data_IF_991650758268
#
_entry.id   IF_991650758268
#
_cell.length_a   1.000
_cell.length_b   1.000
_cell.length_c   1.000
_cell.angle_alpha   90.00
_cell.angle_beta   90.00
_cell.angle_gamma   90.00
#
_symmetry.space_group_name_H-M   'P 1'
#
loop_
_entity.id
_entity.type
_entity.pdbx_description
1 polymer ?
#
# COMPACT_ATOMS: atom_id res chain seq x y z
N UNK A 1 14.52 49.74 3.52
CA UNK A 1 15.03 48.23 3.72
C UNK A 1 12.92 47.89 3.81
N UNK A 2 11.87 48.18 4.79
CA UNK A 2 11.14 47.00 4.65
C UNK A 2 10.38 47.71 3.44
N UNK A 3 10.17 48.85 2.55
CA UNK A 3 9.88 49.05 1.07
C UNK A 3 10.71 48.59 0.29
N UNK A 4 11.56 48.65 -0.01
CA UNK A 4 12.35 47.42 -0.74
C UNK A 4 11.72 45.69 -0.90
N UNK A 5 11.73 45.44 0.27
CA UNK A 5 11.39 44.06 0.68
C UNK A 5 9.66 43.79 0.39
N UNK A 6 8.62 44.77 0.53
CA UNK A 6 7.65 44.94 0.23
C UNK A 6 7.33 44.77 -1.23
N UNK A 7 8.14 45.69 -2.14
CA UNK A 7 8.16 45.69 -3.81
C UNK A 7 8.57 44.11 -3.98
N UNK A 8 9.74 43.46 -3.55
CA UNK A 8 10.44 42.19 -4.10
C UNK A 8 9.63 40.99 -3.56
N UNK A 9 8.75 40.96 -2.48
CA UNK A 9 7.67 39.96 -2.37
C UNK A 9 6.26 40.02 -3.19
N UNK A 10 5.73 41.69 -3.28
CA UNK A 10 4.78 41.46 -4.61
C UNK A 10 5.38 41.41 -6.26
N UNK A 11 6.33 41.19 -6.36
CA UNK A 11 6.94 41.12 -7.68
C UNK A 11 6.96 39.59 -7.66
N UNK A 12 7.48 38.93 -6.77
CA UNK A 12 7.76 37.27 -6.29
C UNK A 12 6.36 36.33 -5.49
N UNK A 13 5.38 37.03 -5.53
CA UNK A 13 4.54 36.37 -4.59
C UNK A 13 3.62 35.21 -4.66
N UNK A 14 3.99 34.76 -6.64
CA UNK A 14 3.55 33.64 -7.20
C UNK A 14 4.41 32.88 -7.04
N UNK A 15 5.88 32.94 -6.94
CA UNK A 15 6.77 31.66 -6.49
C UNK A 15 7.07 31.27 -4.79
N UNK A 16 6.83 32.22 -4.20
CA UNK A 16 6.70 32.44 -2.63
C UNK A 16 5.17 31.73 -2.37
N UNK A 17 3.81 31.78 -3.10
CA UNK A 17 2.79 31.13 -3.05
C UNK A 17 3.42 29.75 -3.38
N UNK A 18 3.42 29.51 -4.42
CA UNK A 18 3.83 28.42 -4.77
C UNK A 18 5.07 27.12 -3.79
N UNK A 19 5.90 27.86 -3.48
CA UNK A 19 7.32 27.34 -2.58
C UNK A 19 6.06 27.30 -1.53
N UNK A 20 5.44 27.84 -0.52
CA UNK A 20 4.77 27.39 0.20
C UNK A 20 3.52 26.63 0.42
N UNK A 21 3.03 26.20 -1.04
CA UNK A 21 2.11 24.83 -0.98
C UNK A 21 3.13 23.74 -1.62
N UNK A 22 3.97 23.81 -1.84
CA UNK A 22 5.27 22.36 -2.03
C UNK A 22 5.50 22.08 -1.15
N UNK A 23 5.82 23.19 0.12
CA UNK A 23 6.20 22.80 1.36
C UNK A 23 5.03 22.19 2.11
N UNK A 24 3.62 22.54 1.92
CA UNK A 24 2.47 22.07 2.48
C UNK A 24 2.48 20.96 1.93
N UNK A 25 2.20 20.47 0.86
CA UNK A 25 2.01 19.01 0.45
C UNK A 25 3.31 18.14 0.46
N UNK A 26 4.43 18.41 0.73
CA UNK A 26 4.93 17.55 1.08
C UNK A 26 5.08 17.25 2.34
N UNK A 27 4.84 18.33 3.17
CA UNK A 27 4.43 18.17 4.99
C UNK A 27 3.54 17.52 5.28
N UNK A 28 2.53 17.34 3.96
CA UNK A 28 1.10 16.36 4.33
C UNK A 28 1.55 15.14 4.08
N UNK A 29 2.57 14.75 2.89
CA UNK A 29 2.70 13.42 2.45
C UNK A 29 3.75 12.74 3.68
N UNK A 30 4.00 13.57 4.18
CA UNK A 30 5.05 12.77 5.32
C UNK A 30 4.19 12.30 6.90
N UNK A 31 2.75 13.81 6.81
CA UNK A 31 2.05 12.75 7.73
C UNK A 31 1.24 11.72 7.66
N UNK A 32 1.00 11.79 6.52
CA UNK A 32 0.27 10.66 5.71
C UNK A 32 0.97 9.39 5.87
N UNK A 33 2.42 9.71 5.30
CA UNK A 33 3.09 8.58 5.25
C UNK A 33 3.78 7.81 6.75
N UNK A 34 3.72 8.71 7.48
CA UNK A 34 4.09 7.91 9.20
C UNK A 34 2.73 7.45 10.02
N UNK A 35 1.68 8.03 9.40
CA UNK A 35 0.35 7.29 9.59
C UNK A 35 -0.11 6.08 9.20
N UNK A 36 0.37 5.83 7.84
CA UNK A 36 0.25 5.19 7.44
C UNK A 36 1.20 3.90 7.62
N UNK A 37 2.52 4.26 7.73
CA UNK A 37 3.20 3.28 8.52
C UNK A 37 3.01 2.92 10.01
N UNK A 38 2.57 3.54 10.73
CA UNK A 38 2.09 2.89 11.47
C UNK A 38 1.11 1.82 12.14
N UNK A 39 0.26 2.11 11.01
CA UNK A 39 -0.96 0.99 10.79
C UNK A 39 -0.09 -0.32 9.70
N UNK A 40 0.79 0.16 9.50
CA UNK A 40 1.09 -0.73 8.67
C UNK A 40 2.18 -1.75 9.34
N UNK A 41 2.71 -1.50 10.37
CA UNK A 41 3.47 -2.27 11.21
C UNK A 41 2.91 -3.08 11.91
N UNK A 42 1.55 -3.21 12.39
CA UNK A 42 1.39 -4.28 12.84
C UNK A 42 0.87 -5.22 12.24
N UNK A 43 0.29 -4.19 11.34
CA UNK A 43 -0.35 -5.46 10.01
C UNK A 43 0.67 -6.25 9.42
N UNK A 44 2.41 -5.78 8.98
CA UNK A 44 3.12 -6.75 8.82
C UNK A 44 3.65 -7.77 10.03
N UNK A 45 3.71 -7.16 11.00
CA UNK A 45 3.73 -8.65 12.33
C UNK A 45 2.70 -9.46 12.62
N UNK A 46 1.64 -9.15 11.79
CA UNK A 46 -0.07 -9.80 11.89
C UNK A 46 0.48 -10.80 11.07
N UNK A 47 0.73 -10.38 9.83
CA UNK A 47 1.34 -11.34 8.74
C UNK A 47 2.23 -12.44 9.22
N UNK A 48 3.41 -12.35 9.66
CA UNK A 48 4.17 -12.95 10.47
C UNK A 48 4.19 -14.54 11.48
N UNK A 49 3.10 -13.72 12.18
CA UNK A 49 2.45 -14.20 13.43
C UNK A 49 1.42 -14.85 13.29
N UNK A 50 0.25 -14.87 11.71
CA UNK A 50 -0.38 -16.32 11.59
C UNK A 50 0.46 -16.80 10.71
N UNK A 51 1.79 -17.05 10.72
CA UNK A 51 2.35 -17.88 9.70
C UNK A 51 2.97 -18.43 10.50
N UNK A 52 3.10 -18.43 12.12
CA UNK A 52 4.09 -18.83 12.84
C UNK A 52 3.35 -20.56 13.16
N UNK A 53 3.71 -21.48 13.49
CA UNK A 53 3.03 -22.64 13.76
C UNK A 53 2.25 -22.45 14.90
N UNK A 54 1.07 -22.74 15.00
CA UNK A 54 -0.07 -22.51 16.43
C UNK A 54 0.87 -23.62 17.48
N UNK A 55 1.30 -23.46 18.56
CA UNK A 55 1.60 -24.57 19.25
C UNK A 55 0.12 -25.56 20.07
N UNK A 56 -0.62 -24.55 20.24
CA UNK A 56 -2.45 -25.03 20.54
C UNK A 56 -3.18 -25.95 19.67
N UNK A 57 -2.46 -25.84 18.30
CA UNK A 57 -3.61 -26.58 17.00
C UNK A 57 -3.22 -27.27 15.95
N UNK A 58 -3.13 -28.18 16.51
CA UNK A 58 -2.42 -28.75 15.59
C UNK A 58 -3.15 -28.91 14.04
N UNK A 59 -3.89 -28.11 13.92
CA UNK A 59 -4.88 -27.99 12.01
C UNK A 59 -4.17 -26.74 11.82
N UNK A 60 -3.04 -25.69 12.27
CA UNK A 60 -2.14 -24.42 11.61
C UNK A 60 -0.83 -24.84 11.66
N UNK A 61 -0.34 -25.18 10.09
CA UNK A 61 0.92 -25.26 10.19
C UNK A 61 1.57 -24.21 9.14
N UNK A 62 1.18 -23.07 9.51
CA UNK A 62 1.95 -22.09 9.29
C UNK A 62 1.03 -21.34 7.57
N UNK A 63 0.89 -21.82 7.24
CA UNK A 63 -0.06 -21.43 6.02
C UNK A 63 0.68 -20.65 5.15
N UNK A 64 1.80 -20.45 5.01
CA UNK A 64 2.37 -19.09 4.34
C UNK A 64 3.69 -19.28 3.61
N UNK A 65 3.73 -20.72 2.96
CA UNK A 65 4.94 -21.54 2.46
C UNK A 65 5.20 -20.35 1.11
N UNK A 66 4.20 -19.55 0.52
CA UNK A 66 4.50 -18.54 -0.42
C UNK A 66 4.90 -17.05 -0.58
N UNK A 67 5.09 -16.81 1.08
CA UNK A 67 5.78 -15.95 1.46
C UNK A 67 6.91 -16.00 2.47
N UNK A 68 7.02 -17.35 2.75
CA UNK A 68 8.45 -17.42 3.97
C UNK A 68 9.53 -17.12 3.65
N UNK A 69 9.78 -16.60 2.40
CA UNK A 69 10.94 -16.65 1.87
C UNK A 69 11.22 -15.34 2.55
N UNK A 70 10.21 -14.33 2.27
CA UNK A 70 10.16 -13.03 3.02
C UNK A 70 9.81 -12.85 4.27
N UNK A 71 9.81 -13.69 5.11
CA UNK A 71 9.21 -13.47 6.29
C UNK A 71 10.84 -13.66 7.13
N UNK A 72 11.61 -14.92 6.11
CA UNK A 72 12.94 -15.11 6.74
C UNK A 72 14.10 -14.17 6.52
N UNK A 73 13.70 -13.50 5.47
CA UNK A 73 14.24 -12.09 5.27
C UNK A 73 15.02 -11.08 6.55
N UNK A 74 16.56 -10.95 6.69
CA UNK A 74 17.09 -9.62 7.28
C UNK A 74 17.43 -8.83 6.78
N UNK A 75 17.84 -8.53 5.97
CA UNK A 75 18.06 -7.08 4.97
C UNK A 75 17.21 -6.23 5.24
N UNK A 76 17.63 -5.36 5.20
CA UNK A 76 16.82 -3.63 5.08
C UNK A 76 16.49 -3.48 3.56
N UNK A 77 15.55 -3.40 3.74
CA UNK A 77 14.90 -3.09 2.14
C UNK A 77 15.04 -1.60 1.56
N UNK A 78 15.73 -1.50 0.26
CA UNK A 78 16.20 -0.39 -0.39
C UNK A 78 14.89 0.94 0.07
N UNK A 79 15.00 1.66 -0.79
CA UNK A 79 14.10 2.96 -1.12
C UNK A 79 13.25 2.85 -1.91
N UNK A 80 13.64 2.04 -3.07
CA UNK A 80 12.95 1.93 -4.23
C UNK A 80 11.97 0.56 -3.82
N UNK A 81 12.26 -0.73 -3.15
CA UNK A 81 10.89 -1.50 -2.43
C UNK A 81 10.19 -0.99 -1.36
N UNK A 82 11.21 -0.20 -0.55
CA UNK A 82 9.97 0.42 0.26
C UNK A 82 8.65 1.19 -0.46
N UNK A 83 9.20 2.48 -1.59
CA UNK A 83 8.40 2.77 -2.28
C UNK A 83 7.40 1.92 -3.12
N UNK A 84 7.78 1.25 -3.78
CA UNK A 84 6.96 -0.07 -4.21
C UNK A 84 5.94 -0.32 -3.14
N UNK A 85 6.74 -0.69 -1.89
CA UNK A 85 5.57 -1.52 -1.09
C UNK A 85 4.54 -0.70 -0.37
N UNK A 86 4.96 0.53 -0.22
CA UNK A 86 3.64 1.28 0.10
C UNK A 86 2.55 1.57 -1.09
N UNK A 87 3.23 1.58 -1.96
CA UNK A 87 2.80 1.71 -3.75
C UNK A 87 1.42 0.75 -3.37
N UNK A 88 2.11 -0.55 -3.16
CA UNK A 88 1.25 -1.96 -3.20
C UNK A 88 0.15 -1.98 -2.34
N UNK A 89 0.60 -1.46 -0.77
CA UNK A 89 -0.57 -1.58 -0.12
C UNK A 89 -1.57 -0.39 0.49
N UNK A 90 -1.17 0.95 -0.24
CA UNK A 90 -2.22 1.63 0.32
C UNK A 90 -2.72 2.50 -1.30
N UNK A 91 -2.23 1.95 -2.28
CA UNK A 91 -2.68 2.50 -3.75
C UNK A 91 -3.65 1.01 -4.67
N UNK A 92 -3.05 0.33 -4.43
CA UNK A 92 -3.37 -1.11 -5.04
C UNK A 92 -4.97 -1.72 -4.37
N UNK A 93 -5.46 -2.29 -4.83
CA UNK A 93 -7.09 -2.51 -5.33
C UNK A 93 -7.07 -4.22 -5.17
N UNK A 94 -7.36 -4.83 -4.03
CA UNK A 94 -7.31 -6.24 -4.70
C UNK A 94 -8.93 -6.83 -4.17
N UNK A 95 -9.76 -7.69 -5.13
CA UNK A 95 -8.82 -7.33 -6.53
C UNK A 95 -8.27 -6.85 -7.46
N UNK A 96 -7.07 -7.06 -8.27
CA UNK A 96 -7.05 -5.51 -8.83
C UNK A 96 -8.08 -5.21 -10.13
N UNK A 97 -8.23 -4.23 -10.72
CA UNK A 97 -9.16 -3.82 -11.49
C UNK A 97 -8.26 -5.33 -13.13
N UNK A 98 -7.29 -5.45 -13.03
CA UNK A 98 -6.88 -6.54 -13.91
C UNK A 98 -7.08 -7.97 -13.68
N UNK A 99 -6.93 -7.81 -12.36
CA UNK A 99 -7.62 -9.53 -12.28
C UNK A 99 -9.23 -9.78 -12.16
N UNK A 100 -9.90 -8.75 -11.98
CA UNK A 100 -11.54 -8.17 -11.75
C UNK A 100 -11.97 -9.07 -13.59
N UNK A 101 -10.97 -8.01 -14.80
CA UNK A 101 -11.55 -8.20 -16.42
C UNK A 101 -10.81 -9.56 -16.84
N UNK A 102 -9.71 -10.13 -15.86
CA UNK A 102 -9.48 -11.01 -16.28
C UNK A 102 -10.65 -12.48 -16.29
N UNK A 103 -11.35 -12.26 -15.08
CA UNK A 103 -12.48 -13.21 -14.62
C UNK A 103 -13.68 -13.09 -14.54
N UNK A 104 -14.01 -11.61 -15.08
CA UNK A 104 -15.40 -11.48 -15.40
C UNK A 104 -16.20 -11.95 -16.27
N UNK A 105 -15.91 -12.58 -17.26
CA UNK A 105 -16.67 -13.50 -18.48
C UNK A 105 -16.20 -15.15 -18.61
N UNK A 106 -15.37 -15.32 -17.29
CA UNK A 106 -15.09 -17.12 -16.97
C UNK A 106 -16.27 -17.87 -16.46
N UNK A 107 -16.73 -19.12 -16.96
CA UNK A 107 -17.80 -19.39 -16.44
C UNK A 107 -16.89 -20.34 -15.12
N UNK A 108 -18.24 -20.73 -14.03
CA UNK A 108 -17.99 -21.17 -13.17
C UNK A 108 -17.58 -22.31 -13.00
N UNK A 109 -16.88 -22.78 -12.41
CA UNK A 109 -16.75 -24.73 -12.94
C UNK A 109 -17.36 -25.35 -11.77
N UNK A 110 -18.47 -26.30 -12.39
CA UNK A 110 -19.50 -26.80 -11.42
C UNK A 110 -19.35 -27.18 -10.24
N UNK A 111 -18.21 -27.64 -9.67
CA UNK A 111 -18.03 -28.33 -8.69
C UNK A 111 -16.59 -27.46 -7.15
N UNK A 112 -16.65 -26.32 -8.21
CA UNK A 112 -15.80 -25.20 -7.58
C UNK A 112 -16.19 -24.89 -5.92
N UNK A 113 -15.41 -25.29 -5.16
CA UNK A 113 -15.91 -25.11 -3.67
C UNK A 113 -14.61 -24.45 -2.68
N UNK A 114 -14.89 -22.62 -2.86
CA UNK A 114 -14.05 -21.97 -2.37
C UNK A 114 -13.36 -22.01 -1.13
N UNK A 115 -14.39 -22.93 0.09
CA UNK A 115 -14.10 -23.31 1.39
C UNK A 115 -12.94 -24.15 1.33
N UNK A 116 -13.36 -24.96 0.38
CA UNK A 116 -12.63 -26.53 0.14
C UNK A 116 -11.08 -26.06 -0.32
N UNK A 117 -10.98 -24.64 -1.34
CA UNK A 117 -10.10 -24.44 -2.06
C UNK A 117 -8.75 -23.18 -0.99
N UNK A 118 -9.46 -22.74 -0.17
CA UNK A 118 -8.39 -21.77 1.03
C UNK A 118 -8.64 -22.70 2.59
N UNK A 119 -9.10 -23.97 2.66
CA UNK A 119 -8.45 -25.16 3.54
C UNK A 119 -7.51 -25.07 3.81
N UNK A 120 -6.86 -24.99 4.95
CA UNK A 120 -5.86 -25.06 5.33
C UNK A 120 -4.63 -23.92 5.18
N UNK A 121 -5.22 -23.13 4.52
CA UNK A 121 -4.18 -21.80 4.11
C UNK A 121 -4.36 -20.51 4.81
N UNK A 122 -3.98 -19.79 4.88
CA UNK A 122 -4.06 -18.66 5.42
C UNK A 122 -5.20 -17.61 5.35
N UNK A 123 -5.50 -17.82 3.93
CA UNK A 123 -6.89 -17.13 3.12
C UNK A 123 -8.39 -17.39 4.05
N UNK A 124 -8.63 -18.35 4.68
CA UNK A 124 -9.58 -18.47 5.67
C UNK A 124 -9.85 -17.63 6.43
N UNK A 125 -8.46 -16.97 6.83
CA UNK A 125 -8.82 -15.86 7.61
C UNK A 125 -9.99 -14.43 7.43
N UNK A 126 -11.40 -14.31 8.46
CA UNK A 126 -12.72 -13.68 7.78
C UNK A 126 -11.72 -12.23 7.30
N UNK A 127 -10.97 -11.21 7.54
CA UNK A 127 -10.20 -10.44 7.53
C UNK A 127 -9.96 -10.56 5.53
N UNK A 128 -9.05 -11.64 5.29
CA UNK A 128 -8.96 -12.00 4.10
C UNK A 128 -10.02 -12.33 2.96
N UNK A 129 -11.27 -13.26 3.40
CA UNK A 129 -11.85 -13.73 2.60
C UNK A 129 -12.71 -12.94 2.14
N UNK A 130 -12.90 -11.55 1.92
CA UNK A 130 -13.54 -10.65 1.67
C UNK A 130 -13.03 -10.38 0.28
N UNK A 131 -11.90 -10.50 -0.14
CA UNK A 131 -11.40 -10.43 -1.44
C UNK A 131 -11.43 -11.48 -2.30
N UNK A 132 -12.15 -12.43 -1.28
CA UNK A 132 -12.54 -13.33 -2.45
C UNK A 132 -14.18 -13.42 -3.04
N UNK A 133 -15.03 -12.54 -2.78
CA UNK A 133 -15.83 -12.69 -2.82
C UNK A 133 -16.14 -12.47 -4.57
N UNK A 134 -16.83 -13.45 -5.51
CA UNK A 134 -17.18 -13.76 -7.14
C UNK A 134 -15.99 -14.85 -7.49
N UNK A 135 -15.11 -14.89 -6.58
CA UNK A 135 -14.39 -15.87 -6.90
C UNK A 135 -15.14 -17.40 -7.25
N UNK A 136 -15.17 -18.04 -8.17
CA UNK A 136 -15.66 -18.64 -8.89
C UNK A 136 -15.27 -20.05 -9.52
N UNK A 137 -13.85 -20.00 -9.83
CA UNK A 137 -12.58 -20.78 -10.36
C UNK A 137 -11.52 -21.08 -9.70
N UNK A 138 -11.12 -22.09 -9.37
CA UNK A 138 -9.38 -22.11 -8.58
C UNK A 138 -8.51 -20.91 -9.29
N UNK A 139 -8.54 -20.65 -10.76
CA UNK A 139 -7.88 -19.74 -11.35
C UNK A 139 -8.03 -18.53 -10.39
N UNK A 140 -9.49 -18.06 -10.57
CA UNK A 140 -9.70 -17.07 -9.92
C UNK A 140 -9.08 -16.71 -8.48
N UNK A 141 -9.40 -17.71 -7.67
CA UNK A 141 -8.39 -17.88 -5.82
C UNK A 141 -7.38 -17.71 -5.79
N UNK A 142 -6.65 -18.67 -6.74
CA UNK A 142 -5.14 -18.40 -6.83
C UNK A 142 -4.30 -17.16 -7.39
N UNK A 143 -5.27 -16.40 -8.31
CA UNK A 143 -5.04 -14.83 -8.40
C UNK A 143 -5.50 -13.94 -7.90
N UNK A 144 -6.36 -13.73 -6.70
CA UNK A 144 -6.39 -13.52 -5.20
C UNK A 144 -5.26 -13.53 -4.25
N UNK A 145 -5.31 -14.84 -4.21
CA UNK A 145 -3.77 -15.10 -3.19
C UNK A 145 -2.69 -14.49 -3.75
N UNK A 146 -2.46 -14.70 -4.82
CA UNK A 146 -1.43 -13.62 -5.32
C UNK A 146 -1.15 -12.69 -5.73
N UNK A 147 -2.23 -11.76 -5.43
CA UNK A 147 -2.60 -10.43 -5.07
C UNK A 147 -2.20 -9.87 -3.09
N UNK A 148 -3.06 -11.05 -2.71
CA UNK A 148 -2.48 -10.86 -1.30
C UNK A 148 -1.25 -11.17 -0.68
N UNK A 149 -0.55 -12.41 -1.55
CA UNK A 149 0.44 -12.28 -0.90
C UNK A 149 1.54 -10.97 -1.60
N UNK A 150 1.54 -10.55 -2.53
CA UNK A 150 2.08 -9.10 -2.95
C UNK A 150 1.86 -8.07 -2.12
N UNK A 151 1.02 -8.40 -1.01
CA UNK A 151 0.80 -7.14 -0.05
C UNK A 151 1.28 -8.03 1.04
N UNK A 152 1.60 -8.90 1.50
CA UNK A 152 2.20 -9.41 2.26
C UNK A 152 3.47 -9.09 2.22
N UNK A 153 4.17 -9.30 1.46
CA UNK A 153 5.60 -8.96 0.75
C UNK A 153 5.64 -7.72 1.27
N UNK A 154 4.68 -6.89 0.61
CA UNK A 154 4.82 -5.45 0.77
C UNK A 154 4.96 -4.91 2.04
N UNK A 155 3.79 -5.49 3.10
CA UNK A 155 3.89 -5.05 4.63
C UNK A 155 4.93 -5.62 4.97
N UNK A 156 5.64 -6.85 4.96
CA UNK A 156 6.87 -7.06 5.92
C UNK A 156 8.02 -6.68 5.46
N UNK A 157 8.22 -5.94 3.77
CA UNK A 157 8.90 -5.26 3.64
C UNK A 157 8.89 -3.59 4.41
N UNK A 158 7.79 -2.94 5.05
CA UNK A 158 7.67 -1.99 5.39
C UNK A 158 7.86 -2.14 7.04
N UNK A 159 7.53 -3.36 7.55
CA UNK A 159 7.70 -3.87 9.02
C UNK A 159 9.23 -4.18 9.43
N UNK A 160 10.13 -4.87 8.42
CA UNK A 160 11.59 -4.58 8.41
C UNK A 160 12.48 -3.65 8.69
N UNK A 161 11.91 -2.48 7.82
CA UNK A 161 12.43 -0.77 7.80
C UNK A 161 11.67 -0.26 9.53
N UNK A 162 10.76 -0.35 9.90
CA UNK A 162 10.19 -0.15 10.93
C UNK A 162 9.77 1.91 9.94
N UNK A 163 9.51 2.65 11.48
CA UNK A 163 9.60 3.80 11.02
C UNK A 163 10.84 4.90 10.79
N UNK A 164 11.72 4.49 10.10
CA UNK A 164 12.70 5.09 9.80
C UNK A 164 13.19 6.22 8.71
N UNK A 165 13.84 6.84 8.58
CA UNK A 165 13.41 8.12 7.57
C UNK A 165 13.38 7.33 5.76
N UNK A 166 13.93 6.98 5.81
CA UNK A 166 13.79 6.16 4.41
C UNK A 166 11.88 5.44 4.27
N UNK A 167 11.82 4.92 5.28
CA UNK A 167 10.29 4.64 5.37
C UNK A 167 9.28 5.73 5.07
N UNK A 168 9.31 6.53 5.55
CA UNK A 168 8.87 8.00 5.83
C UNK A 168 9.25 8.60 4.66
N UNK A 169 10.14 8.59 4.09
CA UNK A 169 10.34 9.01 2.53
C UNK A 169 9.78 8.84 1.41
N UNK A 170 9.83 7.29 1.21
CA UNK A 170 9.15 6.32 0.40
C UNK A 170 7.69 6.72 0.73
N UNK A 171 7.62 6.41 1.58
CA UNK A 171 5.72 6.68 1.87
C UNK A 171 5.33 8.39 1.37
N UNK A 172 5.89 9.33 1.79
CA UNK A 172 5.65 10.59 1.36
C UNK A 172 6.05 10.55 -0.18
N UNK A 173 6.60 9.67 -1.07
CA UNK A 173 7.20 9.36 -2.54
C UNK A 173 5.68 8.66 -3.20
N UNK A 174 5.49 7.79 -2.34
CA UNK A 174 4.16 7.17 -2.79
C UNK A 174 3.16 8.57 -2.74
N UNK A 175 2.63 8.72 -1.72
CA UNK A 175 1.52 9.53 -1.92
C UNK A 175 1.48 10.62 -2.82
N UNK A 176 3.08 11.36 -2.49
CA UNK A 176 3.28 12.60 -3.89
C UNK A 176 2.68 12.35 -5.00
N UNK A 177 2.61 10.56 -5.29
CA UNK A 177 2.51 10.51 -6.87
C UNK A 177 1.35 9.97 -7.02
N UNK A 178 -0.18 10.14 -5.93
CA UNK A 178 -1.25 10.26 -6.50
C UNK A 178 -1.98 11.10 -6.93
N UNK A 179 -2.46 10.69 -8.30
CA UNK A 179 -3.59 11.58 -9.14
C UNK A 179 -3.91 12.71 -8.73
N UNK A 180 -4.94 12.43 -7.09
CA UNK A 180 -5.19 13.31 -6.52
C UNK A 180 -4.71 14.25 -5.88
N UNK A 181 -3.34 14.24 -5.48
CA UNK A 181 -2.52 15.22 -4.84
C UNK A 181 -2.15 15.95 -5.75
N UNK A 182 -1.77 15.01 -7.00
CA UNK A 182 -1.35 16.04 -8.14
C UNK A 182 -2.61 16.94 -8.45
N UNK A 183 -3.12 16.54 -8.94
CA UNK A 183 -4.92 17.54 -9.11
C UNK A 183 -4.98 18.56 -8.44
N UNK A 184 -5.02 17.96 -6.76
CA UNK A 184 -5.09 19.30 -5.63
C UNK A 184 -4.13 20.19 -5.62
N UNK A 185 -2.25 19.56 -6.26
CA UNK A 185 -1.28 20.97 -6.77
C UNK A 185 -2.05 21.46 -8.04
N UNK A 186 -1.98 20.77 -8.95
CA UNK A 186 -2.71 21.76 -10.12
C UNK A 186 -3.80 22.66 -9.95
N UNK A 187 -4.86 22.16 -9.31
CA UNK A 187 -6.13 23.32 -8.80
C UNK A 187 -5.41 24.43 -8.26
N UNK A 188 -4.54 24.23 -7.22
CA UNK A 188 -4.13 25.22 -6.63
C UNK A 188 -3.45 26.28 -7.50
N UNK A 189 -2.17 25.80 -8.42
CA UNK A 189 -1.60 26.71 -9.07
C UNK A 189 -2.25 27.34 -9.87
N UNK A 190 -3.52 26.78 -10.72
CA UNK A 190 -4.85 27.15 -11.72
C UNK A 190 -5.16 28.45 -10.41
N UNK A 191 -5.76 28.52 -9.65
CA UNK A 191 -6.06 29.37 -8.88
C UNK A 191 -5.15 30.78 -8.82
N UNK A 192 -3.93 30.11 -8.34
CA UNK A 192 -3.02 31.63 -8.27
C UNK A 192 -2.44 32.18 -9.41
N UNK A 193 -2.78 31.34 -11.01
CA UNK A 193 -2.82 31.87 -11.99
C UNK A 193 -3.42 32.70 -12.69
N UNK A 194 -4.74 32.53 -11.99
CA UNK A 194 -6.25 33.51 -12.50
C UNK A 194 -5.91 35.12 -11.41
N UNK A 195 -5.34 34.68 -10.48
CA UNK A 195 -5.34 36.04 -9.25
C UNK A 195 -3.94 36.26 -9.79
#
# INVERSE_FOLDING_TARGET
>A
MATVLAGELRRHWRLLAAAALAVAGVSLAIQISDRQGRLDLPSGYAVRMTCEPDPESALWSGGCDRVAADIARTDKPSLLELYRAFVTVHHRQIPSPAVRRQFEDVPCEPDFDLETALKGTRYVFVPLRVHFAGACTRAHADAVMSEIDERDRALLAIEREGLSHAALMAGALANLTEPLVILCAAAVIAALAIL
#
